data_IF_770259824332
#
_entry.id   IF_770259824332
#
_cell.length_a   1.000
_cell.length_b   1.000
_cell.length_c   1.000
_cell.angle_alpha   90.00
_cell.angle_beta   90.00
_cell.angle_gamma   90.00
#
_symmetry.space_group_name_H-M   'P 1'
#
loop_
_entity.id
_entity.type
_entity.pdbx_description
1 polymer ?
#
# COMPACT_ATOMS: atom_id res chain seq x y z
N UNK A 1 -15.82 4.78 -30.90
CA UNK A 1 -17.03 4.31 -29.68
C UNK A 1 -17.13 5.46 -28.96
N UNK A 2 -18.30 5.29 -28.55
CA UNK A 2 -19.26 6.26 -28.17
C UNK A 2 -18.52 6.29 -26.07
N UNK A 3 -18.89 7.51 -25.65
CA UNK A 3 -18.46 7.30 -24.15
C UNK A 3 -19.22 6.48 -22.92
N UNK A 4 -20.21 6.06 -23.34
CA UNK A 4 -20.73 4.82 -22.81
C UNK A 4 -19.97 3.29 -23.15
N UNK A 5 -19.67 3.15 -24.71
CA UNK A 5 -19.66 2.07 -24.93
C UNK A 5 -17.71 1.88 -24.61
N UNK A 6 -17.07 3.31 -24.12
CA UNK A 6 -15.88 2.92 -23.59
C UNK A 6 -15.99 3.01 -22.31
N UNK A 7 -16.80 3.21 -21.57
CA UNK A 7 -17.22 2.95 -20.15
C UNK A 7 -17.12 1.94 -20.08
N UNK A 8 -18.01 1.09 -20.82
CA UNK A 8 -18.24 -0.90 -20.73
C UNK A 8 -17.19 -1.64 -20.95
N UNK A 9 -16.33 -1.07 -22.45
CA UNK A 9 -15.39 -1.78 -22.48
C UNK A 9 -14.13 -2.36 -21.29
N UNK A 10 -13.88 -0.88 -20.76
CA UNK A 10 -13.15 -1.17 -19.36
C UNK A 10 -13.56 -1.26 -18.41
N UNK A 11 -14.53 -0.79 -18.06
CA UNK A 11 -15.27 -0.92 -16.75
C UNK A 11 -15.95 -1.94 -16.37
N UNK A 12 -16.42 -2.63 -17.13
CA UNK A 12 -17.12 -4.28 -17.46
C UNK A 12 -16.87 -5.62 -17.92
N UNK A 13 -16.08 -5.10 -19.31
CA UNK A 13 -15.71 -6.51 -20.27
C UNK A 13 -14.52 -6.62 -19.94
N UNK A 14 -13.71 -5.55 -19.59
CA UNK A 14 -12.30 -5.96 -18.32
C UNK A 14 -11.59 -6.31 -17.32
N UNK A 15 -12.93 -5.73 -16.91
CA UNK A 15 -13.11 -6.22 -14.98
C UNK A 15 -13.26 -8.01 -14.94
N UNK A 16 -12.54 -8.30 -13.64
CA UNK A 16 -12.80 -9.37 -13.38
C UNK A 16 -14.43 -9.39 -12.59
N UNK A 17 -15.41 -10.33 -13.39
CA UNK A 17 -16.65 -10.45 -13.09
C UNK A 17 -17.13 -10.56 -11.51
N UNK A 18 -16.10 -11.41 -10.61
CA UNK A 18 -15.97 -11.56 -9.47
C UNK A 18 -16.09 -10.40 -8.35
N UNK A 19 -15.11 -9.75 -8.72
CA UNK A 19 -15.22 -8.50 -7.77
C UNK A 19 -16.02 -7.16 -8.54
N UNK A 20 -16.19 -7.16 -9.71
CA UNK A 20 -16.47 -5.61 -10.26
C UNK A 20 -17.90 -5.09 -9.63
N UNK A 21 -18.87 -5.56 -9.02
CA UNK A 21 -19.55 -5.19 -7.95
C UNK A 21 -19.77 -4.86 -6.58
N UNK A 22 -17.67 -4.83 -6.38
CA UNK A 22 -17.43 -5.12 -5.15
C UNK A 22 -17.74 -3.48 -4.64
N UNK A 23 -17.96 -2.70 -3.10
CA UNK A 23 -18.16 -1.72 -2.54
C UNK A 23 -16.99 -1.19 -3.01
N UNK A 24 -16.57 0.10 -3.36
CA UNK A 24 -15.70 0.90 -4.62
C UNK A 24 -15.30 0.89 -5.47
N UNK A 25 -14.96 -0.76 -5.90
CA UNK A 25 -14.70 -0.94 -6.92
C UNK A 25 -15.07 -1.02 -8.13
N UNK A 26 -16.82 -0.91 -8.32
CA UNK A 26 -17.53 -0.71 -9.26
C UNK A 26 -17.09 0.53 -10.37
N UNK A 27 -17.54 1.74 -9.90
CA UNK A 27 -17.68 3.40 -9.97
C UNK A 27 -16.26 3.77 -10.03
N UNK A 28 -15.34 3.99 -11.07
CA UNK A 28 -14.41 4.11 -10.91
C UNK A 28 -14.08 5.89 -10.18
N UNK A 29 -15.26 6.30 -10.27
CA UNK A 29 -15.46 8.09 -9.40
C UNK A 29 -15.26 8.06 -8.03
N UNK A 30 -15.42 6.46 -7.57
CA UNK A 30 -15.24 6.39 -6.29
C UNK A 30 -14.04 7.07 -5.67
N UNK A 31 -12.74 6.07 -6.62
CA UNK A 31 -11.51 6.32 -6.38
C UNK A 31 -10.96 7.90 -6.92
N UNK A 32 -11.48 8.16 -7.83
CA UNK A 32 -10.86 9.02 -8.37
C UNK A 32 -11.33 10.24 -7.53
N UNK A 33 -12.65 10.64 -6.96
CA UNK A 33 -12.91 11.26 -5.71
C UNK A 33 -12.03 11.11 -4.50
N UNK A 34 -11.70 10.48 -4.18
CA UNK A 34 -10.38 9.91 -2.63
C UNK A 34 -9.59 10.54 -3.06
N UNK A 35 -9.17 10.07 -4.18
CA UNK A 35 -7.53 10.40 -4.68
C UNK A 35 -7.91 11.95 -4.78
N UNK A 36 -8.65 13.02 -5.11
CA UNK A 36 -8.59 14.04 -5.47
C UNK A 36 -8.38 15.04 -4.02
N UNK A 37 -10.02 14.62 -3.54
CA UNK A 37 -10.17 14.84 -1.74
C UNK A 37 -8.77 14.86 -1.04
N UNK A 38 -7.99 13.44 -1.13
CA UNK A 38 -6.84 13.86 -0.61
C UNK A 38 -6.36 14.42 -1.08
N UNK A 39 -5.72 14.48 -1.78
CA UNK A 39 -4.43 15.49 -2.00
C UNK A 39 -5.28 16.86 -2.30
N UNK A 40 -6.25 17.42 -2.21
CA UNK A 40 -6.47 18.66 -1.78
C UNK A 40 -6.63 18.84 -0.45
N UNK A 41 -6.67 17.70 0.33
CA UNK A 41 -6.59 17.96 1.85
C UNK A 41 -4.98 18.44 2.23
N UNK A 42 -4.70 17.38 1.65
CA UNK A 42 -3.29 17.30 2.04
C UNK A 42 -2.23 18.25 1.76
N UNK A 43 -2.70 19.08 0.68
CA UNK A 43 -1.46 19.92 -0.40
C UNK A 43 -2.03 21.44 -0.17
N UNK A 44 -3.47 21.63 0.08
CA UNK A 44 -3.93 22.79 -0.01
C UNK A 44 -5.03 22.98 1.52
N UNK A 45 -5.78 22.65 1.51
CA UNK A 45 -7.15 22.97 2.78
C UNK A 45 -6.70 22.81 3.89
N UNK A 46 -5.96 21.46 4.49
CA UNK A 46 -5.72 21.24 5.29
C UNK A 46 -4.76 22.13 6.12
N UNK A 47 -3.86 22.22 5.59
CA UNK A 47 -2.50 23.31 5.77
C UNK A 47 -3.00 24.92 6.11
N UNK A 48 -3.69 25.12 4.99
CA UNK A 48 -4.64 26.25 5.09
C UNK A 48 -5.37 26.69 6.55
N UNK A 49 -6.31 25.36 6.45
CA UNK A 49 -7.10 25.15 7.82
C UNK A 49 -6.08 25.26 9.27
N UNK A 50 -5.15 24.61 9.38
CA UNK A 50 -3.77 24.70 10.25
C UNK A 50 -3.11 26.18 10.47
N UNK A 51 -3.01 26.79 9.57
CA UNK A 51 -2.07 28.00 9.51
C UNK A 51 -2.34 28.58 11.12
N UNK A 52 -3.80 28.85 11.48
CA UNK A 52 -3.51 29.97 12.57
C UNK A 52 -4.30 29.04 13.81
N UNK A 53 -3.88 27.55 13.67
CA UNK A 53 -4.43 26.84 14.82
C UNK A 53 -2.86 25.95 15.58
N UNK A 54 -3.13 25.77 16.60
CA UNK A 54 -1.87 25.18 17.58
C UNK A 54 -2.22 23.65 17.20
N UNK A 55 -1.05 23.02 16.64
CA UNK A 55 -0.94 21.44 16.44
C UNK A 55 -1.89 20.53 17.24
N UNK A 56 -2.94 20.01 16.79
CA UNK A 56 -3.80 19.02 17.72
C UNK A 56 -2.60 17.92 17.82
N UNK A 57 -3.06 17.09 19.01
CA UNK A 57 -2.39 16.54 20.20
C UNK A 57 -2.46 14.82 19.56
N UNK A 58 -3.84 14.53 18.74
CA UNK A 58 -4.35 13.25 18.16
C UNK A 58 -3.35 11.69 18.76
N UNK A 59 -2.75 11.86 20.29
CA UNK A 59 -2.43 11.15 20.84
C UNK A 59 -3.28 9.22 20.81
N UNK A 60 -4.29 9.48 21.32
CA UNK A 60 -5.16 8.27 21.40
C UNK A 60 -5.63 7.79 20.13
N UNK A 61 -6.10 8.81 19.08
CA UNK A 61 -5.92 8.60 17.51
C UNK A 61 -4.98 7.57 17.32
N UNK A 62 -3.58 8.52 17.31
CA UNK A 62 -2.80 7.23 16.49
C UNK A 62 -2.37 6.22 17.69
N UNK A 63 -2.46 6.10 18.58
CA UNK A 63 -2.00 4.46 19.20
C UNK A 63 -3.24 3.58 19.05
N UNK A 64 -4.55 3.95 18.71
CA UNK A 64 -5.44 2.87 18.36
C UNK A 64 -5.31 2.64 16.76
N UNK A 65 -4.75 3.58 15.80
CA UNK A 65 -4.71 3.79 14.52
C UNK A 65 -3.53 2.77 14.20
N UNK A 66 -2.08 3.21 15.07
CA UNK A 66 -1.55 2.02 14.58
C UNK A 66 -2.03 0.60 15.42
N UNK A 67 -2.35 0.12 16.42
CA UNK A 67 -3.19 -1.20 16.75
C UNK A 67 -3.90 -1.62 16.01
N UNK A 68 -5.01 -1.28 15.15
CA UNK A 68 -6.01 -1.51 14.15
C UNK A 68 -5.00 -1.39 12.80
N UNK A 69 -3.93 -0.83 12.64
CA UNK A 69 -3.03 -1.28 11.37
C UNK A 69 -2.24 -2.61 11.63
N UNK A 70 -1.72 -3.10 12.91
CA UNK A 70 -1.13 -3.83 13.36
C UNK A 70 -2.09 -5.57 12.45
N UNK A 71 -3.04 -5.20 13.31
CA UNK A 71 -4.12 -6.38 13.29
C UNK A 71 -4.38 -6.35 12.07
N UNK A 72 -4.97 -4.72 11.37
CA UNK A 72 -5.62 -5.88 9.97
C UNK A 72 -4.45 -6.47 9.38
N UNK A 73 -3.20 -5.61 9.27
CA UNK A 73 -2.32 -6.41 7.99
C UNK A 73 -1.97 -7.91 8.94
N UNK A 74 -1.80 -8.07 9.95
CA UNK A 74 -1.48 -9.71 10.36
C UNK A 74 -2.67 -10.76 10.05
N UNK A 75 -4.01 -10.02 9.93
CA UNK A 75 -5.33 -10.48 9.76
C UNK A 75 -5.03 -10.72 8.02
N UNK A 76 -5.13 -9.55 7.17
CA UNK A 76 -4.67 -9.82 5.71
C UNK A 76 -4.02 -10.99 5.50
N UNK A 77 -2.20 -10.83 6.02
CA UNK A 77 -1.21 -10.97 5.77
C UNK A 77 -1.54 -13.05 6.06
N UNK A 78 -2.17 -13.12 7.06
CA UNK A 78 -2.67 -14.62 7.96
C UNK A 78 -3.45 -15.30 7.01
N UNK A 79 -4.67 -14.50 5.86
CA UNK A 79 -5.41 -15.09 5.48
C UNK A 79 -4.99 -15.11 4.02
N UNK A 80 -4.34 -14.56 3.55
CA UNK A 80 -3.65 -14.70 1.92
C UNK A 80 -2.23 -15.90 1.73
N UNK A 81 -1.71 -15.23 3.27
CA UNK A 81 -1.08 -17.08 3.21
C UNK A 81 -1.66 -18.33 3.37
N UNK A 82 -2.86 -18.47 3.78
CA UNK A 82 -4.04 -19.63 3.57
C UNK A 82 -5.00 -19.99 3.20
N UNK A 83 -4.96 -18.56 2.16
CA UNK A 83 -5.84 -18.73 0.77
C UNK A 83 -5.02 -18.98 -0.63
N UNK A 84 -3.96 -20.06 -0.52
CA UNK A 84 -3.40 -20.51 -1.31
C UNK A 84 -1.90 -20.56 -1.31
N UNK A 85 -1.01 -19.99 -0.69
CA UNK A 85 0.24 -19.60 -0.78
C UNK A 85 1.12 -20.73 0.53
N UNK A 86 0.06 -21.07 1.23
CA UNK A 86 0.72 -22.30 1.90
C UNK A 86 0.08 -23.65 1.84
N UNK A 87 -0.36 -24.19 -0.12
CA UNK A 87 -1.18 -25.47 -0.36
C UNK A 87 -0.56 -25.69 -2.01
N UNK A 88 -1.06 -24.40 -2.77
CA UNK A 88 -1.49 -24.47 -4.13
C UNK A 88 -0.38 -23.49 -4.72
N UNK A 89 -0.19 -22.30 -4.32
CA UNK A 89 1.00 -21.35 -5.10
C UNK A 89 2.27 -21.70 -4.96
N UNK A 90 3.08 -21.15 -5.93
CA UNK A 90 4.50 -21.41 -6.00
C UNK A 90 5.04 -20.10 -6.29
N UNK A 91 6.54 -19.94 -5.94
CA UNK A 91 7.16 -18.19 -5.79
C UNK A 91 7.30 -17.75 -7.14
N UNK A 92 6.78 -18.36 -8.07
CA UNK A 92 7.03 -18.86 -9.58
C UNK A 92 6.05 -17.50 -9.98
N UNK A 93 5.81 -17.54 -11.75
CA UNK A 93 4.47 -17.53 -11.96
C UNK A 93 3.24 -18.07 -11.41
N UNK A 94 2.61 -17.23 -11.34
CA UNK A 94 0.98 -17.80 -10.74
C UNK A 94 0.15 -16.69 -11.59
N UNK A 95 -0.91 -17.73 -12.54
CA UNK A 95 -1.41 -16.59 -13.13
C UNK A 95 -3.37 -16.52 -11.94
N UNK A 96 -3.89 -15.96 -12.34
CA UNK A 96 -5.09 -15.28 -11.88
C UNK A 96 -6.25 -16.40 -12.03
N UNK A 97 -6.35 -17.46 -11.02
CA UNK A 97 -7.29 -18.34 -11.21
C UNK A 97 -8.88 -17.83 -11.20
N UNK A 98 -9.39 -18.09 -12.26
CA UNK A 98 -10.89 -17.35 -11.90
C UNK A 98 -12.02 -18.39 -11.60
N UNK A 99 -11.48 -19.01 -10.96
CA UNK A 99 -12.76 -20.56 -10.25
C UNK A 99 -13.30 -19.19 -9.08
N UNK A 100 -14.66 -19.84 -8.49
CA UNK A 100 -15.43 -19.72 -7.50
C UNK A 100 -15.07 -20.55 -6.22
N UNK A 101 -14.21 -21.24 -6.56
CA UNK A 101 -13.71 -22.03 -5.15
C UNK A 101 -13.75 -21.08 -3.62
N UNK A 102 -14.01 -21.95 -2.82
CA UNK A 102 -13.82 -21.16 -1.69
C UNK A 102 -12.84 -20.14 -1.38
N UNK A 103 -11.53 -21.17 -1.25
CA UNK A 103 -10.41 -21.00 -1.40
C UNK A 103 -9.75 -19.69 -2.30
N UNK A 104 -10.37 -19.55 -3.71
CA UNK A 104 -9.93 -18.66 -4.71
C UNK A 104 -11.07 -17.10 -4.44
N UNK A 105 -12.04 -17.43 -3.85
CA UNK A 105 -13.16 -16.41 -3.41
C UNK A 105 -12.43 -15.92 -1.71
N UNK A 106 -11.60 -16.48 -1.45
CA UNK A 106 -11.32 -15.99 -0.08
C UNK A 106 -10.22 -15.42 -0.14
N UNK A 107 -8.94 -15.87 -1.20
CA UNK A 107 -8.20 -14.62 -1.74
C UNK A 107 -8.89 -13.35 -2.47
N UNK A 108 -9.77 -13.50 -3.40
CA UNK A 108 -10.45 -12.37 -3.42
C UNK A 108 -10.67 -11.29 -3.01
N UNK A 109 -11.46 -11.79 -1.77
CA UNK A 109 -12.37 -11.05 -0.67
C UNK A 109 -10.79 -10.23 0.50
N UNK A 110 -9.97 -10.82 0.44
CA UNK A 110 -8.35 -10.41 1.50
C UNK A 110 -7.53 -9.54 0.61
N UNK A 111 -7.85 -9.21 -1.38
CA UNK A 111 -7.20 -8.24 -2.20
C UNK A 111 -8.10 -7.58 -1.96
N UNK A 112 -9.10 -7.56 -1.60
CA UNK A 112 -10.75 -6.04 -1.62
C UNK A 112 -10.34 -5.63 -0.44
N UNK A 113 -10.40 -6.39 0.82
CA UNK A 113 -9.66 -5.84 2.56
C UNK A 113 -8.57 -5.34 2.13
N UNK A 114 -7.25 -5.12 1.45
CA UNK A 114 -6.31 -4.97 1.51
C UNK A 114 -6.26 -3.40 0.24
N UNK A 115 -7.21 -3.75 -0.26
CA UNK A 115 -7.61 -2.10 -1.24
C UNK A 115 -8.50 -1.07 -0.15
N UNK A 116 -9.32 -1.82 0.65
CA UNK A 116 -9.71 -1.18 1.44
C UNK A 116 -8.71 -0.50 2.63
N UNK A 117 -8.16 -0.97 3.08
CA UNK A 117 -6.97 -0.90 4.13
C UNK A 117 -5.67 0.26 3.62
N UNK A 118 -5.63 0.29 2.31
CA UNK A 118 -4.64 1.16 1.37
C UNK A 118 -5.63 2.43 1.49
N UNK A 119 -6.68 2.40 1.17
CA UNK A 119 -7.73 3.85 1.09
C UNK A 119 -7.59 4.39 2.55
N UNK A 120 -7.48 3.41 4.14
CA UNK A 120 -7.81 4.34 5.11
C UNK A 120 -6.46 4.62 5.45
N UNK A 121 -5.36 3.93 4.85
CA UNK A 121 -3.71 4.48 4.47
C UNK A 121 -3.59 6.11 4.80
N UNK A 122 -4.40 6.19 3.94
CA UNK A 122 -4.46 8.12 3.75
C UNK A 122 -5.18 8.74 4.45
N UNK A 123 -5.72 8.23 5.34
CA UNK A 123 -5.57 9.03 6.96
C UNK A 123 -4.34 9.46 7.46
N UNK A 124 -3.11 8.73 7.73
CA UNK A 124 -1.86 8.90 8.04
C UNK A 124 -1.40 10.15 7.63
N UNK A 125 -1.31 10.71 6.69
CA UNK A 125 -0.93 11.98 6.26
C UNK A 125 -1.74 13.12 6.80
N UNK A 126 -2.90 12.99 6.40
CA UNK A 126 -4.25 14.06 7.07
C UNK A 126 -3.96 14.31 8.75
N UNK A 127 -3.40 12.85 9.37
CA UNK A 127 -3.02 13.50 11.20
C UNK A 127 -1.76 14.21 10.78
N UNK A 128 -0.26 13.93 9.85
CA UNK A 128 0.67 14.64 9.90
C UNK A 128 0.02 16.28 9.87
N UNK A 129 -1.13 16.63 8.91
CA UNK A 129 -1.47 17.53 8.45
C UNK A 129 -1.93 18.37 9.78
N UNK A 130 -2.72 17.82 10.39
CA UNK A 130 -3.60 18.31 11.68
C UNK A 130 -2.49 18.09 12.88
N UNK A 131 -1.43 17.71 13.04
CA UNK A 131 -0.23 18.06 13.98
C UNK A 131 0.94 18.85 13.47
N UNK A 132 0.60 19.46 12.16
CA UNK A 132 1.62 20.67 11.57
C UNK A 132 2.91 19.82 11.47
N UNK A 133 3.35 18.67 10.96
CA UNK A 133 4.07 17.33 11.24
C UNK A 133 4.68 17.27 9.34
N UNK A 134 4.72 18.82 8.88
CA UNK A 134 5.19 19.11 7.64
C UNK A 134 6.34 18.37 6.82
N UNK A 135 7.40 18.16 8.03
CA UNK A 135 8.50 17.14 7.57
C UNK A 135 8.00 16.05 7.14
N UNK A 136 7.12 15.58 7.55
CA UNK A 136 6.71 13.77 7.39
C UNK A 136 6.09 13.44 6.28
N UNK A 137 5.46 15.38 5.38
CA UNK A 137 4.62 15.51 4.70
C UNK A 137 5.56 15.54 3.19
N UNK A 138 6.18 14.03 3.16
CA UNK A 138 7.33 14.31 1.95
C UNK A 138 6.47 13.71 0.78
N UNK A 139 7.28 14.15 -0.33
CA UNK A 139 6.96 13.76 -1.83
C UNK A 139 6.83 12.41 -1.98
N UNK A 140 7.75 11.46 -1.47
CA UNK A 140 7.85 10.02 -1.10
C UNK A 140 6.37 9.62 -0.88
N UNK A 141 6.10 10.08 1.03
CA UNK A 141 5.03 9.82 1.40
C UNK A 141 3.83 10.00 0.38
N UNK A 142 3.67 11.33 0.22
CA UNK A 142 1.96 11.74 -0.59
C UNK A 142 1.77 10.64 -2.04
N UNK A 143 3.15 10.46 -2.96
CA UNK A 143 3.35 9.69 -3.79
C UNK A 143 2.86 8.30 -3.70
N UNK A 144 4.03 7.39 -2.53
CA UNK A 144 3.35 6.40 -2.34
C UNK A 144 2.03 5.77 -1.75
N UNK A 145 1.61 6.90 -1.08
CA UNK A 145 0.01 6.82 -0.61
C UNK A 145 -1.17 6.91 -1.91
N UNK A 146 -0.69 7.64 -2.40
CA UNK A 146 -1.62 7.95 -3.80
C UNK A 146 -1.65 6.86 -4.64
N UNK A 147 -0.30 6.41 -4.97
CA UNK A 147 0.43 4.93 -6.23
C UNK A 147 -0.49 3.93 -5.64
N UNK A 148 -0.17 3.39 -3.92
CA UNK A 148 -0.61 2.39 -3.91
C UNK A 148 -2.35 2.07 -3.91
N UNK A 149 -2.79 3.05 -3.06
CA UNK A 149 -4.21 2.95 -3.33
C UNK A 149 -5.07 2.84 -4.75
N UNK A 150 -4.20 3.44 -5.88
CA UNK A 150 -4.72 3.44 -7.44
C UNK A 150 -4.41 1.42 -7.72
N UNK A 151 -3.12 1.37 -7.37
CA UNK A 151 -2.59 0.18 -7.78
C UNK A 151 -3.06 -1.26 -7.19
N UNK A 152 -3.32 -0.80 -5.75
CA UNK A 152 -4.67 -1.94 -5.16
C UNK A 152 -5.96 -1.88 -6.14
N UNK A 153 -6.58 -0.81 -5.96
CA UNK A 153 -8.20 -0.74 -7.03
C UNK A 153 -7.61 -1.33 -8.38
N UNK A 154 -6.83 -0.59 -9.11
CA UNK A 154 -6.37 -1.31 -10.60
C UNK A 154 -6.38 -3.11 -10.52
N UNK A 155 -5.42 -3.36 -9.24
CA UNK A 155 -5.11 -5.14 -9.17
C UNK A 155 -6.61 -5.79 -8.82
N UNK A 156 -7.42 -5.09 -8.14
CA UNK A 156 -8.53 -5.41 -7.57
C UNK A 156 -9.54 -5.70 -8.69
N UNK A 157 -9.81 -4.70 -9.40
CA UNK A 157 -10.56 -4.66 -10.48
C UNK A 157 -10.27 -5.63 -11.71
N UNK A 158 -9.37 -5.40 -12.18
CA UNK A 158 -8.62 -6.64 -13.29
C UNK A 158 -7.87 -7.60 -13.13
N UNK A 159 -7.66 -7.36 -11.66
CA UNK A 159 -6.60 -8.98 -11.95
C UNK A 159 -6.47 -9.19 -10.17
N UNK A 160 -7.53 -9.53 -9.16
CA UNK A 160 -7.58 -9.66 -7.83
C UNK A 160 -7.39 -11.12 -7.54
N UNK A 161 -6.08 -11.38 -7.75
CA UNK A 161 -4.84 -12.75 -7.10
C UNK A 161 -3.80 -12.93 -7.95
N UNK A 162 -3.61 -13.97 -8.14
CA UNK A 162 -2.19 -14.90 -8.80
C UNK A 162 -0.83 -14.16 -8.16
N UNK A 163 0.42 -14.03 -8.72
CA UNK A 163 1.41 -13.45 -8.28
C UNK A 163 1.43 -11.97 -7.90
N UNK A 164 0.24 -11.31 -8.10
CA UNK A 164 0.14 -10.09 -7.40
C UNK A 164 -0.43 -9.84 -6.08
N UNK A 165 -0.86 -11.12 -5.06
CA UNK A 165 -1.03 -11.38 -3.92
C UNK A 165 0.35 -11.35 -3.05
N UNK A 166 1.13 -11.93 -3.86
CA UNK A 166 2.97 -12.08 -2.60
C UNK A 166 3.26 -10.66 -2.48
N UNK A 167 2.93 -9.49 -3.47
CA UNK A 167 3.40 -8.36 -2.96
C UNK A 167 2.49 -7.76 -1.85
N UNK A 168 1.13 -8.39 -1.77
CA UNK A 168 0.66 -7.85 -0.49
C UNK A 168 0.59 -8.28 0.59
N UNK A 169 1.42 -9.65 0.43
CA UNK A 169 1.59 -10.68 1.85
C UNK A 169 3.13 -10.02 2.25
N UNK A 170 3.68 -9.66 1.36
CA UNK A 170 5.38 -8.54 2.00
C UNK A 170 4.97 -7.25 2.56
N UNK A 171 4.08 -6.33 1.65
CA UNK A 171 3.82 -5.33 2.13
C UNK A 171 3.01 -5.59 3.51
N UNK A 172 1.96 -6.13 3.67
CA UNK A 172 1.48 -6.25 4.91
C UNK A 172 2.37 -6.51 6.03
N UNK A 173 3.18 -7.63 5.72
CA UNK A 173 4.22 -7.81 6.39
C UNK A 173 5.10 -7.11 7.17
N UNK A 174 5.71 -6.09 6.18
CA UNK A 174 6.52 -5.14 6.76
C UNK A 174 5.88 -4.12 7.58
N UNK A 175 4.66 -3.25 7.04
CA UNK A 175 3.16 -3.17 8.08
C UNK A 175 3.27 -3.19 8.94
N UNK A 176 3.12 -4.65 9.78
CA UNK A 176 3.21 -4.92 10.85
C UNK A 176 4.55 -4.20 11.51
N UNK A 177 5.58 -4.68 11.15
CA UNK A 177 6.72 -4.20 11.50
C UNK A 177 6.79 -2.49 11.90
N UNK A 178 6.51 -2.20 10.86
CA UNK A 178 6.46 -0.64 11.06
C UNK A 178 5.18 0.07 11.89
N UNK A 179 4.08 -0.75 11.69
CA UNK A 179 3.47 0.31 12.91
C UNK A 179 3.00 -0.51 14.20
N UNK A 180 4.17 -1.33 14.08
CA UNK A 180 4.69 -1.69 15.45
C UNK A 180 5.66 -0.84 16.03
N UNK A 181 6.52 -0.29 15.33
CA UNK A 181 7.67 0.36 15.37
C UNK A 181 7.00 1.78 16.21
N UNK A 182 5.47 2.27 14.67
CA UNK A 182 4.99 3.42 14.96
C UNK A 182 4.26 3.48 16.27
N UNK A 183 3.74 2.52 16.66
CA UNK A 183 2.87 1.90 18.38
C UNK A 183 3.73 2.32 19.40
N UNK A 184 5.01 1.92 19.55
CA UNK A 184 6.10 1.95 20.42
C UNK A 184 6.75 3.52 20.33
N UNK A 185 6.97 4.28 19.53
CA UNK A 185 6.95 5.80 19.37
C UNK A 185 6.00 6.39 19.93
N UNK A 186 5.04 6.35 19.59
CA UNK A 186 3.53 6.77 20.25
C UNK A 186 3.83 7.04 21.88
N UNK A 187 4.14 5.60 22.53
CA UNK A 187 4.53 5.14 24.14
C UNK A 187 5.42 6.48 24.43
N UNK A 188 5.71 7.65 24.31
CA UNK A 188 6.42 8.60 24.87
C UNK A 188 7.79 8.59 24.69
N UNK A 189 8.33 9.50 25.71
CA UNK A 189 10.39 9.96 25.46
C UNK A 189 10.80 8.83 25.78
N UNK A 190 10.00 8.29 26.70
CA UNK A 190 11.09 6.80 27.44
C UNK A 190 11.16 5.69 26.49
N UNK A 191 10.70 5.73 25.39
CA UNK A 191 10.87 4.25 23.93
C UNK A 191 11.44 4.71 22.94
N UNK A 192 11.66 6.30 23.13
CA UNK A 192 12.55 6.59 21.60
C UNK A 192 14.35 6.41 21.83
N UNK A 193 14.65 6.35 23.19
CA UNK A 193 16.39 5.76 23.14
C UNK A 193 16.16 4.75 22.60
N UNK A 194 15.39 3.37 22.82
CA UNK A 194 15.83 2.59 22.29
C UNK A 194 14.91 1.95 20.94
N UNK A 195 13.90 2.71 20.20
CA UNK A 195 13.51 3.15 19.14
C UNK A 195 14.97 3.96 18.10
N UNK A 196 15.21 4.82 18.42
CA UNK A 196 16.41 5.56 17.34
C UNK A 196 17.15 4.75 16.81
N UNK A 197 17.72 3.63 17.39
CA UNK A 197 18.87 2.40 16.92
C UNK A 197 18.63 1.39 16.23
N UNK A 198 16.74 1.79 16.19
CA UNK A 198 15.97 0.62 15.32
C UNK A 198 15.54 1.01 13.78
N UNK A 199 15.32 2.51 14.00
CA UNK A 199 14.95 3.09 13.10
C UNK A 199 15.58 3.22 11.49
N UNK A 200 16.77 2.91 11.12
CA UNK A 200 17.34 2.81 9.97
C UNK A 200 17.34 0.99 9.43
N UNK A 201 17.24 0.17 10.37
CA UNK A 201 16.75 -1.11 10.20
C UNK A 201 15.13 -1.07 9.75
N UNK A 202 14.59 -0.57 10.12
CA UNK A 202 12.96 -0.28 9.20
C UNK A 202 13.29 -0.21 8.08
N UNK A 203 13.87 0.87 7.27
CA UNK A 203 14.09 1.63 6.26
C UNK A 203 14.72 0.30 5.46
N UNK A 204 15.67 -0.31 6.00
CA UNK A 204 16.23 -1.62 5.23
C UNK A 204 15.84 -2.78 4.61
N UNK A 205 14.31 -3.04 6.10
CA UNK A 205 13.63 -3.92 5.39
C UNK A 205 12.28 -3.71 4.35
N UNK A 206 12.16 -2.40 4.67
CA UNK A 206 11.33 -1.74 3.31
C UNK A 206 12.02 -1.70 2.17
N UNK A 207 13.92 -0.97 1.78
CA UNK A 207 14.16 -1.05 0.32
C UNK A 207 14.56 -2.77 0.54
N UNK A 208 14.79 -3.97 0.82
CA UNK A 208 14.96 -5.22 0.72
C UNK A 208 13.49 -5.65 0.24
N UNK A 209 12.52 -5.64 1.10
CA UNK A 209 11.00 -5.79 0.66
C UNK A 209 11.22 -5.33 -1.08
N UNK A 210 11.33 -4.18 -1.62
CA UNK A 210 11.07 -3.88 -2.67
C UNK A 210 11.99 -4.34 -3.96
N UNK A 211 13.25 -4.78 -3.45
CA UNK A 211 14.46 -5.99 -4.12
C UNK A 211 13.75 -6.92 -4.90
N UNK A 212 13.04 -8.04 -3.38
CA UNK A 212 12.59 -8.81 -4.02
C UNK A 212 11.25 -8.91 -4.20
N UNK A 213 10.37 -8.21 -4.09
CA UNK A 213 9.01 -7.98 -4.95
C UNK A 213 9.53 -7.60 -6.52
N UNK A 214 10.47 -6.67 -7.05
CA UNK A 214 10.63 -6.35 -8.46
C UNK A 214 11.48 -7.92 -8.79
N UNK A 215 12.31 -8.55 -8.24
CA UNK A 215 12.73 -10.27 -8.48
C UNK A 215 11.68 -11.04 -8.74
N UNK A 216 10.47 -10.99 -7.72
CA UNK A 216 9.30 -12.11 -7.91
C UNK A 216 8.21 -11.10 -9.30
N UNK A 217 8.39 -10.06 -9.24
CA UNK A 217 7.23 -9.76 -10.33
C UNK A 217 7.90 -9.74 -11.85
N UNK A 218 9.22 -9.99 -11.87
CA UNK A 218 9.99 -9.95 -12.84
C UNK A 218 9.52 -11.34 -13.63
N UNK A 219 9.57 -12.69 -13.07
CA UNK A 219 9.07 -13.71 -13.22
C UNK A 219 7.74 -13.67 -14.34
N UNK A 220 7.07 -12.56 -14.28
CA UNK A 220 5.79 -12.31 -15.17
C UNK A 220 6.04 -12.19 -16.73
N UNK A 221 7.28 -11.63 -16.90
CA UNK A 221 8.19 -11.58 -18.03
C UNK A 221 8.84 -12.50 -18.99
N UNK A 222 8.86 -13.66 -17.93
CA UNK A 222 9.46 -15.49 -18.38
C UNK A 222 8.22 -15.65 -19.60
N UNK A 223 8.81 -16.33 -20.81
CA UNK A 223 7.87 -16.93 -22.10
C UNK A 223 6.86 -17.89 -21.41
N UNK A 224 7.33 -18.28 -20.72
CA UNK A 224 6.39 -19.49 -20.02
C UNK A 224 5.22 -18.97 -19.42
N UNK A 225 5.22 -17.58 -19.14
CA UNK A 225 4.03 -17.38 -17.99
C UNK A 225 2.78 -16.56 -18.72
N UNK A 226 1.52 -17.23 -18.24
CA UNK A 226 0.80 -16.69 -19.59
C UNK A 226 -0.13 -15.45 -19.16
N UNK A 227 0.38 -14.85 -18.12
CA UNK A 227 -0.02 -13.31 -17.51
C UNK A 227 -0.14 -12.25 -18.44
N UNK A 228 -1.15 -11.29 -18.62
CA UNK A 228 -1.28 -9.89 -19.03
C UNK A 228 0.04 -9.32 -18.45
N UNK A 229 0.91 -8.68 -19.28
CA UNK A 229 1.60 -8.02 -19.19
C UNK A 229 1.77 -6.73 -18.76
N UNK A 230 0.96 -5.70 -19.17
CA UNK A 230 0.52 -4.93 -18.91
C UNK A 230 0.52 -4.42 -17.38
N UNK A 231 0.14 -5.23 -16.50
CA UNK A 231 -0.40 -5.65 -14.98
C UNK A 231 1.12 -5.25 -14.27
N UNK A 232 1.74 -6.05 -14.35
CA UNK A 232 3.23 -6.36 -13.85
C UNK A 232 3.86 -5.00 -13.96
N UNK A 233 4.02 -5.05 -15.50
CA UNK A 233 4.68 -3.38 -16.01
C UNK A 233 4.37 -2.46 -15.11
N UNK A 234 3.39 -2.11 -14.93
CA UNK A 234 2.67 -0.86 -13.92
C UNK A 234 3.15 -1.04 -12.85
N UNK A 235 3.29 -2.70 -12.23
CA UNK A 235 3.65 -2.88 -10.81
C UNK A 235 5.07 -2.88 -10.54
N UNK A 236 5.98 -3.39 -11.53
CA UNK A 236 7.21 -2.70 -11.49
C UNK A 236 8.08 -1.88 -11.64
N UNK A 237 7.03 -0.58 -12.20
CA UNK A 237 7.28 0.83 -12.62
C UNK A 237 7.05 1.64 -11.08
N UNK A 238 6.04 1.47 -10.69
CA UNK A 238 5.71 1.45 -9.37
C UNK A 238 6.74 1.15 -8.41
N UNK A 239 7.13 0.11 -7.84
CA UNK A 239 8.19 -0.62 -7.23
C UNK A 239 9.49 0.28 -7.59
N UNK A 240 9.96 0.46 -8.79
CA UNK A 240 11.19 0.93 -9.13
C UNK A 240 10.94 2.12 -8.50
N UNK A 241 9.86 3.00 -8.65
CA UNK A 241 9.89 4.69 -8.56
C UNK A 241 10.16 4.52 -6.49
N UNK A 242 9.05 3.96 -6.24
CA UNK A 242 9.46 4.03 -4.36
C UNK A 242 10.97 3.19 -3.95
N UNK A 243 10.99 2.23 -5.08
CA UNK A 243 12.73 2.20 -4.35
C UNK A 243 13.65 3.33 -4.53
N UNK A 244 13.28 4.13 -5.73
CA UNK A 244 14.70 5.35 -5.99
C UNK A 244 14.62 6.44 -4.55
N UNK A 245 12.97 6.53 -4.55
CA UNK A 245 12.80 7.65 -3.45
C UNK A 245 13.21 7.18 -2.29
N UNK A 246 13.29 5.69 -1.49
CA UNK A 246 13.67 4.36 -0.53
C UNK A 246 14.92 5.25 -0.44
N UNK A 247 15.81 4.40 -1.53
CA UNK A 247 17.55 4.90 -1.58
C UNK A 247 17.58 6.38 -1.28
N UNK A 248 16.62 7.55 -2.24
CA UNK A 248 17.40 8.67 -1.71
C UNK A 248 16.74 9.15 -0.26
N UNK A 249 15.80 8.84 -0.04
CA UNK A 249 15.36 9.11 1.43
C UNK A 249 16.16 8.75 2.86
N UNK A 250 16.66 7.30 2.56
CA UNK A 250 17.83 6.52 3.00
C UNK A 250 19.38 6.91 3.06
N UNK A 251 19.51 7.64 2.16
CA UNK A 251 20.89 8.48 1.82
C UNK A 251 20.77 9.92 2.47
N UNK A 252 19.65 10.31 2.85
CA UNK A 252 19.73 11.56 3.20
C UNK A 252 19.58 11.65 4.12
N UNK A 253 18.92 10.80 5.00
CA UNK A 253 18.40 10.39 6.35
C UNK A 253 19.70 10.07 7.26
N UNK A 254 20.69 8.80 6.78
CA UNK A 254 21.70 8.03 7.47
C UNK A 254 22.72 8.65 7.17
N UNK A 255 22.85 8.53 5.89
CA UNK A 255 24.82 8.67 5.24
C UNK A 255 25.08 9.51 4.97
N UNK A 256 24.53 11.13 5.81
CA UNK A 256 24.90 12.50 6.65
C UNK A 256 25.21 12.12 8.05
N UNK A 257 24.14 11.26 9.15
CA UNK A 257 24.59 11.33 10.29
C UNK A 257 25.82 10.47 10.39
N UNK A 258 25.57 9.49 9.72
CA UNK A 258 27.43 8.98 10.04
C UNK A 258 29.03 9.45 10.19
N UNK A 259 28.44 10.60 9.30
CA UNK A 259 29.68 11.66 9.45
C UNK A 259 29.90 12.51 10.63
N UNK A 260 29.12 12.46 11.65
CA UNK A 260 28.99 13.39 12.51
C UNK A 260 28.63 12.57 13.51
N UNK A 261 29.31 11.43 13.50
CA UNK A 261 29.57 10.30 14.99
C UNK A 261 30.88 10.55 15.05
#
# INVERSE_FOLDING_TARGET
>A
MSLSELYRHYMVDRADPRTNSWFMVENPLYICSIVFGYAYFVLKCGPKFMEKREPYSLKNFIFYYNIFQIVSNSIIVYVMYTAGWTTEFTLGCEPLRTSTRPIDMRLLNVVHWTYMLKTIDLIETMVFVLRKKNNQISFLHVYHHISTVLVTYICTKYYPGGMLSMQMIINGSVHVIMYTYYLLASLGQSTQGFLNPIKPYITRIQIIQFLFLLWHQSQAFLPSCPIPKWIPFMVIGNLLLNLLLFLNFYKKSYSKRSKLK
#
